data_IF_236912571105
#
_entry.id   IF_236912571105
#
_cell.length_a   1.000
_cell.length_b   1.000
_cell.length_c   1.000
_cell.angle_alpha   90.00
_cell.angle_beta   90.00
_cell.angle_gamma   90.00
#
_symmetry.space_group_name_H-M   'P 1'
#
loop_
_entity.id
_entity.type
_entity.pdbx_description
1 polymer ?
#
# COMPACT_ATOMS: atom_id res chain seq x y z
N UNK A 1 -25.76 -10.94 8.05
CA UNK A 1 -24.27 -11.72 8.16
C UNK A 1 -23.78 -10.66 9.29
N UNK A 2 -23.43 -10.97 10.35
CA UNK A 2 -22.69 -9.97 11.59
C UNK A 2 -21.23 -10.33 11.72
N UNK A 3 -20.39 -9.11 11.93
CA UNK A 3 -18.82 -9.70 12.18
C UNK A 3 -18.77 -8.87 13.58
N UNK A 4 -17.30 -9.41 14.61
CA UNK A 4 -16.94 -8.30 15.68
C UNK A 4 -16.00 -7.62 15.15
N UNK A 5 -15.92 -6.46 15.45
CA UNK A 5 -14.22 -5.89 14.88
C UNK A 5 -13.85 -5.43 15.93
N UNK A 6 -12.42 -5.74 15.78
CA UNK A 6 -11.28 -6.19 17.32
C UNK A 6 -10.29 -4.71 16.78
N UNK A 7 -9.90 -3.84 18.18
CA UNK A 7 -8.39 -3.45 18.32
C UNK A 7 -7.84 -3.67 18.80
N UNK A 8 -6.52 -4.24 18.56
CA UNK A 8 -5.70 -4.35 19.35
C UNK A 8 -6.20 -5.74 19.85
N UNK A 9 -6.82 -6.53 19.48
CA UNK A 9 -7.29 -7.94 20.33
C UNK A 9 -8.73 -7.65 20.72
N UNK A 10 -9.32 -6.14 21.73
CA UNK A 10 -10.18 -6.30 22.18
C UNK A 10 -11.37 -6.36 21.02
N UNK A 11 -12.27 -6.39 21.26
CA UNK A 11 -13.96 -6.68 21.05
C UNK A 11 -14.19 -4.94 21.08
N UNK A 12 -14.51 -4.25 20.09
CA UNK A 12 -14.88 -2.56 19.90
C UNK A 12 -16.59 -2.19 19.26
N UNK A 13 -16.73 -3.30 18.69
CA UNK A 13 -17.77 -2.97 17.36
C UNK A 13 -18.27 -3.94 16.55
N UNK A 14 -19.82 -3.45 16.25
CA UNK A 14 -20.14 -5.18 15.62
C UNK A 14 -20.29 -4.33 14.33
N UNK A 15 -19.82 -5.06 13.29
CA UNK A 15 -19.93 -4.74 12.08
C UNK A 15 -21.68 -5.63 11.09
N UNK A 16 -22.40 -4.98 11.38
CA UNK A 16 -23.55 -6.10 10.43
C UNK A 16 -24.15 -5.63 8.94
N UNK A 17 -24.55 -6.34 8.17
CA UNK A 17 -25.16 -6.53 7.00
C UNK A 17 -26.79 -6.23 6.78
N UNK A 18 -27.19 -4.88 6.78
CA UNK A 18 -28.64 -4.53 6.75
C UNK A 18 -29.29 -4.49 5.54
N UNK A 19 -30.47 -4.84 5.43
CA UNK A 19 -30.98 -4.90 3.98
C UNK A 19 -29.47 -5.49 2.87
N UNK A 20 -30.03 -5.86 1.72
CA UNK A 20 -29.24 -5.87 0.44
C UNK A 20 -28.08 -5.41 0.28
N UNK A 21 -27.58 -4.48 1.25
CA UNK A 21 -26.23 -3.66 0.18
C UNK A 21 -25.73 -2.46 1.37
N UNK A 22 -26.33 -2.23 2.63
CA UNK A 22 -25.91 -1.33 3.77
C UNK A 22 -25.17 -2.47 4.30
N UNK A 23 -23.99 -1.73 5.14
CA UNK A 23 -23.01 -1.73 6.24
C UNK A 23 -23.27 -1.03 7.45
N UNK A 24 -23.39 -1.80 8.69
CA UNK A 24 -23.83 -1.05 9.90
C UNK A 24 -22.63 -1.52 10.78
N UNK A 25 -21.79 -0.28 11.57
CA UNK A 25 -21.04 -0.80 12.30
C UNK A 25 -21.55 0.37 13.45
N UNK A 26 -21.85 -0.49 14.32
CA UNK A 26 -21.88 -0.05 15.70
C UNK A 26 -21.16 -0.32 17.22
N UNK A 27 -20.52 0.66 18.04
CA UNK A 27 -19.66 0.61 18.91
C UNK A 27 -20.58 -0.22 19.97
N UNK A 28 -19.51 -0.83 20.88
CA UNK A 28 -19.89 -1.62 22.23
C UNK A 28 -20.28 -0.04 23.10
N UNK A 29 -21.13 -0.42 24.10
CA UNK A 29 -21.31 0.49 25.63
C UNK A 29 -19.82 0.00 25.65
N UNK A 30 -19.31 1.84 26.43
CA UNK A 30 -18.07 1.62 27.30
C UNK A 30 -16.67 1.08 26.14
N UNK A 31 -16.99 1.36 25.02
CA UNK A 31 -15.58 0.99 24.00
C UNK A 31 -15.22 2.27 24.56
N UNK A 32 -13.11 2.84 24.58
CA UNK A 32 -12.71 3.59 25.03
C UNK A 32 -12.61 4.27 24.21
N UNK A 33 -12.34 5.81 24.28
CA UNK A 33 -12.26 6.78 22.95
C UNK A 33 -10.94 6.41 21.90
N UNK A 34 -9.93 5.79 22.52
CA UNK A 34 -9.28 5.45 21.64
C UNK A 34 -8.84 4.59 20.73
N UNK A 35 -9.76 3.16 21.26
CA UNK A 35 -10.14 2.03 20.69
C UNK A 35 -11.35 1.96 19.40
N UNK A 36 -10.89 3.62 18.91
CA UNK A 36 -11.75 3.77 17.78
C UNK A 36 -11.26 3.43 16.63
N UNK A 37 -12.67 2.56 15.64
CA UNK A 37 -12.02 1.87 14.44
C UNK A 37 -11.11 2.71 13.32
N UNK A 38 -11.35 4.35 13.17
CA UNK A 38 -10.75 5.19 12.34
C UNK A 38 -10.98 6.29 12.15
N UNK A 39 -9.91 6.93 12.06
CA UNK A 39 -10.06 8.47 12.61
C UNK A 39 -10.79 9.47 11.94
N UNK A 40 -11.37 8.59 11.09
CA UNK A 40 -12.71 9.24 10.47
C UNK A 40 -14.05 8.68 11.33
N UNK A 41 -13.65 7.64 12.37
CA UNK A 41 -15.02 7.06 13.05
C UNK A 41 -14.68 7.05 14.34
N UNK A 42 -15.04 8.63 15.14
CA UNK A 42 -14.68 8.56 16.44
C UNK A 42 -15.66 7.18 17.24
N UNK A 43 -15.26 6.79 18.34
CA UNK A 43 -16.35 6.35 18.87
C UNK A 43 -17.53 6.95 19.96
N UNK A 44 -18.55 6.36 19.30
CA UNK A 44 -19.55 7.30 19.47
C UNK A 44 -21.07 6.25 19.55
N UNK A 45 -22.52 7.04 20.36
CA UNK A 45 -23.57 5.57 20.52
C UNK A 45 -24.65 5.67 18.86
N UNK A 46 -24.40 6.08 18.12
CA UNK A 46 -25.18 5.84 16.84
C UNK A 46 -24.15 5.51 16.37
N UNK A 47 -25.24 4.61 15.57
CA UNK A 47 -24.54 3.28 14.39
C UNK A 47 -23.94 5.00 12.99
N UNK A 48 -22.95 3.94 12.66
CA UNK A 48 -22.14 4.18 10.96
C UNK A 48 -22.80 3.41 9.68
N UNK A 49 -22.98 4.26 9.04
CA UNK A 49 -23.74 3.43 7.77
C UNK A 49 -23.10 3.75 6.34
N UNK A 50 -23.14 2.64 5.82
CA UNK A 50 -22.88 2.91 4.51
C UNK A 50 -23.18 2.03 3.40
N UNK A 51 -24.06 2.85 2.58
CA UNK A 51 -24.61 2.05 1.43
C UNK A 51 -23.61 1.62 0.50
N UNK A 52 -23.77 0.12 0.26
CA UNK A 52 -23.43 -0.56 -1.27
C UNK A 52 -21.94 -0.31 -0.80
N UNK A 53 -21.87 -0.34 0.34
CA UNK A 53 -20.17 -0.94 0.58
C UNK A 53 -19.48 -0.85 2.02
N UNK A 54 -18.36 -1.63 2.43
CA UNK A 54 -17.69 -1.28 3.80
C UNK A 54 -17.16 0.04 4.01
N UNK A 55 -17.05 0.04 5.39
CA UNK A 55 -16.19 1.32 5.88
C UNK A 55 -14.57 1.22 5.29
N UNK A 56 -14.43 2.40 5.04
CA UNK A 56 -13.26 2.40 4.06
C UNK A 56 -12.18 2.08 5.02
N UNK A 57 -12.03 1.78 5.32
CA UNK A 57 -10.69 1.67 6.67
C UNK A 57 -10.76 -0.14 6.94
N UNK A 58 -12.12 -0.37 6.57
CA UNK A 58 -12.12 -1.97 6.26
C UNK A 58 -12.09 -2.19 4.68
N UNK A 59 -12.29 -1.51 3.86
CA UNK A 59 -12.28 -1.79 2.65
C UNK A 59 -11.29 -1.93 2.07
N UNK A 60 -10.44 -0.69 2.60
CA UNK A 60 -8.30 -0.47 2.05
C UNK A 60 -8.08 -1.90 2.44
N UNK A 61 -8.15 -2.56 3.14
CA UNK A 61 -8.27 -4.16 3.73
C UNK A 61 -8.36 -5.57 2.60
N UNK A 62 -9.37 -5.04 1.67
CA UNK A 62 -10.06 -5.88 1.05
C UNK A 62 -8.66 -6.96 0.42
N UNK A 63 -8.35 -7.67 -0.31
CA UNK A 63 -7.61 -7.94 -1.60
C UNK A 63 -7.62 -7.57 -3.01
N UNK A 64 -6.97 -7.00 -3.73
CA UNK A 64 -7.17 -6.53 -5.24
C UNK A 64 -6.43 -7.82 -6.16
N UNK A 65 -6.72 -8.00 -7.20
CA UNK A 65 -6.08 -8.48 -8.34
C UNK A 65 -6.15 -9.89 -8.14
N UNK A 66 -4.83 -10.60 -8.42
CA UNK A 66 -5.28 -12.43 -8.55
C UNK A 66 -6.01 -12.72 -7.08
N UNK A 67 -5.03 -12.55 -6.06
CA UNK A 67 -5.71 -12.76 -4.69
C UNK A 67 -7.33 -12.80 -4.23
N UNK A 68 -7.70 -11.55 -4.89
CA UNK A 68 -9.36 -11.89 -4.94
C UNK A 68 -9.64 -12.47 -5.55
N UNK A 69 -9.73 -12.83 -6.84
CA UNK A 69 -9.55 -13.61 -7.69
C UNK A 69 -10.02 -15.12 -6.91
N UNK A 70 -8.66 -15.23 -6.68
CA UNK A 70 -8.24 -17.18 -6.19
C UNK A 70 -9.85 -17.28 -4.52
N UNK A 71 -9.74 -15.89 -3.75
CA UNK A 71 -10.53 -16.34 -2.75
C UNK A 71 -12.15 -16.63 -3.33
N UNK A 72 -11.93 -15.58 -4.45
CA UNK A 72 -13.60 -15.24 -4.94
C UNK A 72 -14.36 -16.84 -5.55
N UNK A 73 -13.13 -17.71 -6.26
CA UNK A 73 -13.34 -18.76 -6.91
C UNK A 73 -13.41 -19.74 -5.58
N UNK A 74 -13.04 -19.64 -4.89
CA UNK A 74 -12.61 -20.64 -3.89
C UNK A 74 -14.06 -20.66 -2.78
N UNK A 75 -13.80 -19.52 -2.52
CA UNK A 75 -15.34 -19.44 -1.26
C UNK A 75 -16.14 -18.65 -1.67
N UNK A 76 -15.93 -17.85 -2.65
CA UNK A 76 -17.55 -17.12 -3.47
C UNK A 76 -18.66 -18.24 -3.03
N UNK A 77 -18.88 -19.80 -3.97
CA UNK A 77 -19.56 -20.59 -3.57
C UNK A 77 -20.05 -20.75 -2.54
N UNK A 78 -19.66 -20.62 -1.41
CA UNK A 78 -19.90 -20.93 -0.02
C UNK A 78 -20.36 -19.77 1.03
N UNK A 79 -19.84 -18.15 0.61
CA UNK A 79 -19.72 -17.38 1.22
C UNK A 79 -20.66 -15.92 1.08
N UNK A 80 -20.92 -16.33 -0.51
CA UNK A 80 -21.38 -14.78 -1.89
C UNK A 80 -20.42 -14.14 -1.94
N UNK A 81 -20.51 -13.39 -2.83
CA UNK A 81 -19.64 -12.32 -3.03
C UNK A 81 -19.52 -11.14 -2.70
N UNK A 82 -20.44 -11.33 -1.33
CA UNK A 82 -20.98 -9.78 -0.73
C UNK A 82 -19.26 -9.25 0.26
N UNK A 83 -18.65 -8.13 0.13
CA UNK A 83 -17.35 -7.55 0.79
C UNK A 83 -17.52 -8.03 2.11
N UNK A 84 -18.39 -7.70 2.87
CA UNK A 84 -18.77 -8.49 4.46
C UNK A 84 -18.46 -10.26 4.44
N UNK A 85 -18.68 -11.13 3.23
CA UNK A 85 -18.06 -12.27 3.59
C UNK A 85 -16.92 -12.13 3.41
N UNK A 86 -16.01 -12.01 2.58
CA UNK A 86 -14.93 -11.55 2.15
C UNK A 86 -13.76 -11.31 3.44
N UNK A 87 -14.74 -10.55 4.32
CA UNK A 87 -13.81 -9.78 5.85
C UNK A 87 -14.28 -11.00 6.90
N UNK A 88 -15.35 -11.58 6.97
CA UNK A 88 -15.05 -12.67 7.64
C UNK A 88 -13.89 -14.03 7.20
N UNK A 89 -12.97 -14.11 6.06
CA UNK A 89 -12.24 -15.22 5.78
C UNK A 89 -11.07 -14.67 6.48
N UNK A 90 -10.94 -13.49 5.35
CA UNK A 90 -9.19 -12.68 5.89
C UNK A 90 -9.22 -11.51 7.07
N UNK A 91 -10.03 -11.40 7.68
CA UNK A 91 -10.43 -9.56 8.67
C UNK A 91 -9.21 -10.12 9.87
N UNK A 92 -8.63 -11.46 9.78
CA UNK A 92 -7.72 -12.12 11.06
C UNK A 92 -6.66 -11.17 11.27
N UNK A 93 -6.05 -10.96 9.52
CA UNK A 93 -4.82 -10.07 9.02
C UNK A 93 -5.27 -9.44 8.57
N UNK A 94 -5.15 -8.38 8.76
CA UNK A 94 -5.31 -6.65 8.14
C UNK A 94 -4.03 -6.09 8.41
N UNK A 95 -3.94 -5.14 7.42
CA UNK A 95 -2.99 -4.03 8.04
C UNK A 95 -4.01 -3.38 9.18
N UNK A 96 -2.40 -2.81 9.81
CA UNK A 96 -2.81 -1.81 11.17
C UNK A 96 -3.29 -2.84 12.26
N UNK A 97 -3.92 -2.11 12.84
CA UNK A 97 -4.34 -2.61 14.54
C UNK A 97 -5.67 -3.12 14.64
N UNK A 98 -6.52 -3.15 13.47
CA UNK A 98 -7.61 -3.41 13.10
C UNK A 98 -7.46 -5.34 13.16
N UNK A 99 -9.03 -6.36 13.25
CA UNK A 99 -9.31 -7.37 13.32
C UNK A 99 -10.89 -7.83 12.97
N UNK A 100 -11.57 -8.59 11.89
CA UNK A 100 -12.33 -8.50 12.05
C UNK A 100 -12.43 -10.17 11.80
N UNK A 101 -13.55 -10.45 12.68
CA UNK A 101 -13.80 -12.08 12.98
C UNK A 101 -15.79 -12.29 13.28
N UNK A 102 -16.17 -13.52 12.81
CA UNK A 102 -17.62 -13.83 13.37
C UNK A 102 -17.48 -13.91 14.67
N UNK A 103 -18.55 -13.55 15.28
CA UNK A 103 -18.54 -13.46 17.09
C UNK A 103 -18.51 -14.44 16.96
N UNK A 104 -17.70 -14.30 18.58
CA UNK A 104 -16.68 -15.97 19.47
C UNK A 104 -15.87 -16.58 18.69
N UNK A 105 -15.50 -16.36 17.53
CA UNK A 105 -14.14 -16.57 16.75
C UNK A 105 -13.05 -16.39 17.94
N UNK A 106 -11.37 -17.64 17.34
CA UNK A 106 -10.58 -17.49 18.06
C UNK A 106 -9.86 -16.35 17.02
N UNK A 107 -9.01 -14.77 17.26
CA UNK A 107 -8.27 -14.42 16.51
C UNK A 107 -6.89 -14.49 16.06
N UNK A 108 -6.69 -16.43 16.54
CA UNK A 108 -5.52 -16.37 16.15
C UNK A 108 -5.19 -16.44 14.87
N UNK A 109 -3.91 -15.44 14.53
CA UNK A 109 -3.51 -15.55 12.53
C UNK A 109 -3.32 -17.24 12.32
N UNK A 110 -3.84 -17.64 11.06
CA UNK A 110 -3.57 -18.79 10.31
C UNK A 110 -2.11 -18.81 10.63
N UNK A 111 -1.17 -20.06 10.69
CA UNK A 111 0.00 -20.15 10.47
C UNK A 111 0.57 -20.01 9.30
N UNK A 112 1.83 -19.41 8.73
CA UNK A 112 2.41 -19.05 7.55
C UNK A 112 2.77 -20.01 6.68
N UNK A 113 1.79 -20.51 5.31
CA UNK A 113 2.09 -21.57 4.85
C UNK A 113 3.99 -21.85 3.94
N UNK A 114 4.58 -21.04 4.60
CA UNK A 114 5.69 -21.16 3.77
C UNK A 114 7.08 -20.40 4.82
N UNK A 115 8.03 -20.28 4.58
CA UNK A 115 9.15 -19.99 5.15
C UNK A 115 10.23 -18.88 4.10
N UNK A 116 10.14 -17.46 4.64
CA UNK A 116 10.60 -15.98 3.73
C UNK A 116 12.05 -16.68 2.51
N UNK A 117 12.70 -17.56 3.73
CA UNK A 117 14.19 -17.65 3.74
C UNK A 117 14.24 -18.46 2.07
N UNK A 118 13.32 -19.64 2.56
CA UNK A 118 12.93 -20.46 1.10
C UNK A 118 12.56 -19.63 -0.04
N UNK A 119 11.70 -18.79 -0.25
CA UNK A 119 10.98 -17.64 -1.33
C UNK A 119 12.33 -16.93 -1.72
N UNK A 120 12.56 -16.82 -0.80
CA UNK A 120 14.45 -15.32 -1.23
C UNK A 120 14.89 -16.79 -2.36
N UNK A 121 15.00 -17.65 -2.15
CA UNK A 121 16.41 -19.02 -2.66
C UNK A 121 15.47 -19.59 -3.68
N UNK A 122 14.33 -19.45 -4.01
CA UNK A 122 13.47 -20.49 -4.71
C UNK A 122 13.24 -20.39 -5.99
N UNK A 123 12.79 -20.74 -6.92
CA UNK A 123 11.93 -20.27 -7.93
C UNK A 123 10.76 -19.18 -7.97
N UNK A 124 10.81 -17.89 -8.26
CA UNK A 124 9.73 -17.21 -8.06
C UNK A 124 9.11 -16.65 -9.56
N UNK A 125 9.08 -17.41 -10.53
CA UNK A 125 8.42 -17.37 -11.41
C UNK A 125 6.74 -16.97 -11.29
N UNK A 126 6.02 -16.61 -12.24
CA UNK A 126 4.65 -16.27 -11.85
C UNK A 126 3.76 -17.05 -11.84
N UNK A 127 4.22 -18.46 -12.52
CA UNK A 127 3.78 -19.68 -12.46
C UNK A 127 3.73 -20.40 -10.90
N UNK A 128 4.96 -20.53 -10.09
CA UNK A 128 5.33 -20.44 -8.53
C UNK A 128 5.08 -19.42 -7.58
N UNK A 129 5.06 -18.24 -7.99
CA UNK A 129 4.17 -17.49 -7.18
C UNK A 129 2.74 -17.82 -7.29
N UNK A 130 2.08 -17.37 -7.94
CA UNK A 130 0.57 -18.08 -8.50
C UNK A 130 0.10 -19.19 -7.81
N UNK A 131 1.14 -20.74 -7.41
CA UNK A 131 0.68 -21.39 -6.31
C UNK A 131 1.12 -21.34 -5.32
N UNK A 132 1.91 -20.28 -4.65
CA UNK A 132 2.37 -19.62 -3.29
C UNK A 132 0.75 -19.07 -2.95
N UNK A 133 -0.04 -18.14 -3.75
CA UNK A 133 -0.91 -17.30 -3.53
C UNK A 133 -1.79 -18.06 -3.16
N UNK A 134 -2.23 -19.18 -3.49
CA UNK A 134 -3.02 -20.30 -4.03
C UNK A 134 -3.18 -20.93 -3.01
N UNK A 135 -1.67 -21.82 -1.94
CA UNK A 135 -1.87 -22.72 -0.84
C UNK A 135 -1.78 -21.60 0.46
N UNK A 136 -1.52 -20.33 0.29
CA UNK A 136 -1.64 -19.54 1.35
C UNK A 136 -3.00 -18.74 1.39
N UNK A 137 -4.20 -18.59 0.62
CA UNK A 137 -5.33 -18.46 0.59
C UNK A 137 -5.95 -19.89 1.17
N UNK A 138 -5.60 -21.04 0.94
CA UNK A 138 -6.12 -21.80 1.22
C UNK A 138 -5.85 -22.09 2.95
N UNK A 139 -4.61 -22.44 3.11
CA UNK A 139 -4.06 -22.63 4.88
C UNK A 139 -4.66 -21.97 5.29
N UNK A 140 -4.69 -20.38 5.19
CA UNK A 140 -5.50 -19.51 6.16
C UNK A 140 -6.25 -19.50 6.27
N UNK A 141 -7.60 -20.25 5.28
CA UNK A 141 -8.71 -20.53 6.02
C UNK A 141 -9.03 -21.71 6.38
N UNK A 142 -8.55 -22.87 6.48
CA UNK A 142 -8.59 -24.17 6.72
C UNK A 142 -8.97 -24.26 7.88
N UNK A 143 -8.57 -23.28 8.92
CA UNK A 143 -9.46 -23.62 10.56
C UNK A 143 -10.69 -23.20 10.22
N UNK A 144 -11.32 -22.44 9.22
CA UNK A 144 -12.77 -21.95 9.43
C UNK A 144 -13.53 -22.81 8.69
N UNK A 145 -13.49 -23.49 8.27
CA UNK A 145 -14.14 -24.35 6.75
C UNK A 145 -13.89 -25.46 6.63
N UNK A 146 -13.84 -26.77 8.23
CA UNK A 146 -12.95 -27.66 8.34
C UNK A 146 -14.00 -28.76 6.70
N UNK A 147 -15.43 -28.89 6.60
CA UNK A 147 -15.97 -29.24 5.92
C UNK A 147 -15.55 -29.64 4.24
N UNK A 148 -15.34 -28.52 3.87
CA UNK A 148 -15.64 -27.74 2.55
C UNK A 148 -14.37 -28.30 1.61
N UNK A 149 -13.22 -28.60 1.90
CA UNK A 149 -12.26 -28.36 1.23
C UNK A 149 -11.69 -29.92 0.16
N UNK A 150 -13.27 -31.04 0.71
CA UNK A 150 -12.81 -32.42 0.02
C UNK A 150 -13.44 -32.16 -1.52
N UNK A 151 -13.72 -31.08 -2.46
CA UNK A 151 -14.14 -31.03 -3.39
C UNK A 151 -13.76 -29.92 -4.49
N UNK A 152 -12.67 -29.99 -4.52
CA UNK A 152 -11.87 -28.71 -5.40
C UNK A 152 -11.22 -29.81 -6.83
N UNK A 153 -12.11 -30.20 -7.67
CA UNK A 153 -11.81 -30.01 -9.10
C UNK A 153 -10.60 -28.90 -9.45
N UNK A 154 -9.44 -29.63 -10.05
CA UNK A 154 -8.41 -28.65 -10.39
C UNK A 154 -8.87 -27.91 -11.26
N UNK A 155 -8.79 -26.36 -11.80
CA UNK A 155 -9.59 -25.43 -12.21
C UNK A 155 -8.73 -25.44 -13.53
N UNK A 156 -9.05 -25.70 -14.72
CA UNK A 156 -8.16 -24.82 -16.18
C UNK A 156 -8.86 -23.62 -16.22
N UNK A 157 -7.59 -23.05 -16.42
CA UNK A 157 -7.89 -21.55 -16.90
C UNK A 157 -7.13 -20.40 -15.68
N UNK A 158 -6.37 -21.07 -14.97
CA UNK A 158 -5.81 -19.72 -14.27
C UNK A 158 -4.16 -18.54 -14.93
N UNK A 159 -5.17 -18.80 -16.33
CA UNK A 159 -3.60 -17.86 -16.87
C UNK A 159 -4.19 -16.35 -17.12
N UNK A 160 -5.47 -15.65 -16.57
CA UNK A 160 -5.80 -14.17 -16.79
C UNK A 160 -4.36 -13.77 -16.05
N UNK A 161 -3.49 -13.42 -16.54
CA UNK A 161 -2.23 -12.21 -16.27
C UNK A 161 -3.15 -10.64 -15.50
N UNK A 162 -2.92 -10.67 -13.94
CA UNK A 162 -2.88 -9.96 -13.22
C UNK A 162 -1.58 -9.18 -12.72
N UNK A 163 -1.64 -7.76 -12.96
CA UNK A 163 -0.27 -7.44 -12.90
C UNK A 163 0.47 -6.97 -11.94
N UNK A 164 -0.43 -7.17 -10.85
CA UNK A 164 0.44 -8.08 -9.40
C UNK A 164 -0.08 -8.77 -8.54
N UNK A 165 0.73 -9.74 -8.10
CA UNK A 165 -0.35 -10.55 -7.46
C UNK A 165 0.80 -10.30 -5.66
N UNK A 166 0.22 -10.31 -4.83
CA UNK A 166 0.59 -9.77 -3.64
C UNK A 166 -0.19 -10.83 -2.24
N UNK A 167 0.65 -11.19 -1.31
CA UNK A 167 0.08 -11.57 -0.57
C UNK A 167 0.32 -11.10 1.02
N UNK A 168 -0.32 -10.88 2.15
CA UNK A 168 -0.07 -10.28 3.45
C UNK A 168 0.12 -11.60 4.18
N UNK A 169 1.42 -11.36 5.09
CA UNK A 169 1.18 -12.79 6.17
C UNK A 169 1.36 -11.65 7.46
N UNK A 170 1.81 -12.21 8.97
CA UNK A 170 1.78 -11.50 9.58
C UNK A 170 3.00 -10.40 10.04
N UNK A 171 3.71 -10.95 9.47
CA UNK A 171 5.42 -9.76 9.54
C UNK A 171 5.64 -8.91 8.05
N UNK A 172 4.89 -9.93 6.91
CA UNK A 172 5.37 -9.41 5.80
C UNK A 172 4.24 -9.44 4.71
N UNK A 173 4.34 -8.37 3.65
CA UNK A 173 3.63 -8.47 2.27
C UNK A 173 4.62 -8.94 1.38
N UNK A 174 4.38 -9.80 0.94
CA UNK A 174 4.86 -10.42 -0.53
C UNK A 174 4.43 -9.74 -2.23
N UNK A 175 5.23 -9.55 -2.71
CA UNK A 175 4.86 -9.41 -4.32
C UNK A 175 5.50 -10.09 -4.91
N UNK A 176 4.84 -10.63 -6.00
CA UNK A 176 5.42 -11.26 -7.53
C UNK A 176 5.77 -10.52 -8.77
N UNK A 177 6.62 -10.39 -9.42
CA UNK A 177 6.61 -10.24 -10.59
C UNK A 177 5.21 -10.99 -11.50
N UNK A 178 5.30 -10.29 -12.73
CA UNK A 178 4.54 -11.00 -14.07
C UNK A 178 4.77 -10.50 -15.67
N UNK A 179 4.68 -11.32 -16.03
CA UNK A 179 4.79 -11.50 -17.69
C UNK A 179 4.63 -10.17 -18.39
N UNK A 180 3.72 -8.69 -17.56
CA UNK A 180 3.00 -7.89 -17.98
C UNK A 180 4.28 -6.90 -17.25
N UNK A 181 4.33 -6.74 -16.35
CA UNK A 181 5.83 -6.43 -15.20
C UNK A 181 6.72 -7.06 -15.10
N UNK A 182 7.35 -7.33 -16.09
CA UNK A 182 8.74 -8.43 -15.30
C UNK A 182 9.73 -7.52 -14.80
N UNK A 183 10.21 -8.71 -13.82
CA UNK A 183 11.16 -8.13 -12.55
C UNK A 183 10.67 -6.51 -11.97
N UNK A 184 9.33 -6.52 -11.73
CA UNK A 184 8.52 -5.12 -11.16
C UNK A 184 9.16 -5.46 -9.66
N UNK A 185 9.58 -6.51 -8.75
CA UNK A 185 9.41 -6.58 -7.57
C UNK A 185 11.11 -5.86 -7.11
N UNK A 186 12.18 -6.42 -8.50
CA UNK A 186 13.58 -5.86 -8.52
C UNK A 186 13.37 -4.37 -8.31
N UNK A 187 12.46 -4.06 -9.41
CA UNK A 187 12.47 -2.13 -10.02
C UNK A 187 11.84 -1.79 -8.74
N UNK A 188 10.85 -2.39 -8.08
CA UNK A 188 10.42 -1.83 -6.68
C UNK A 188 11.31 -1.75 -5.47
N UNK A 189 12.45 -2.91 -5.58
CA UNK A 189 13.15 -3.24 -4.47
C UNK A 189 14.53 -1.40 -4.83
N UNK A 190 15.25 -1.65 -5.74
CA UNK A 190 15.86 -0.29 -6.30
C UNK A 190 15.48 0.79 -5.93
N UNK A 191 14.29 0.82 -6.59
CA UNK A 191 13.59 2.04 -5.87
C UNK A 191 13.56 2.63 -4.45
N UNK A 192 13.31 1.64 -3.86
CA UNK A 192 12.90 1.88 -2.21
C UNK A 192 14.41 1.77 -1.68
N UNK A 193 15.51 1.69 -2.34
CA UNK A 193 16.64 1.59 -1.58
C UNK A 193 17.43 3.39 -1.95
N UNK A 194 16.36 4.12 -3.15
CA UNK A 194 16.31 5.09 -3.37
C UNK A 194 15.85 5.79 -2.33
N UNK A 195 14.69 5.79 -1.64
CA UNK A 195 13.41 6.69 -1.15
C UNK A 195 14.02 6.22 0.51
N UNK A 196 15.05 5.10 1.08
CA UNK A 196 15.25 4.86 2.31
C UNK A 196 16.43 5.76 2.54
N UNK A 197 17.37 6.16 1.56
CA UNK A 197 18.43 7.42 1.98
C UNK A 197 17.74 8.92 2.00
N UNK A 198 16.78 9.04 1.54
CA UNK A 198 16.01 10.34 1.83
C UNK A 198 15.09 10.27 2.93
N UNK A 199 13.97 9.13 2.93
CA UNK A 199 13.02 9.69 4.22
C UNK A 199 12.73 7.74 5.29
N UNK A 200 12.19 8.22 5.91
CA UNK A 200 11.60 6.36 6.26
C UNK A 200 10.72 5.82 5.61
N UNK A 201 11.36 4.32 5.36
CA UNK A 201 10.91 3.73 4.27
C UNK A 201 10.56 2.06 5.00
N UNK A 202 9.50 1.80 4.16
CA UNK A 202 9.25 0.18 4.44
C UNK A 202 10.64 -0.92 4.10
N UNK A 203 11.30 -1.61 4.82
CA UNK A 203 12.03 -2.34 4.66
C UNK A 203 11.92 -3.38 3.57
N UNK A 204 12.61 -3.59 2.89
CA UNK A 204 12.69 -4.32 1.46
C UNK A 204 13.80 -4.96 1.01
N UNK A 205 13.17 -6.60 0.84
CA UNK A 205 14.21 -7.66 0.54
C UNK A 205 13.70 -8.61 -1.36
N UNK A 206 14.57 -8.66 -1.74
CA UNK A 206 14.25 -8.94 -3.00
C UNK A 206 14.72 -10.60 -2.99
N UNK A 207 13.60 -11.26 -3.93
CA UNK A 207 14.52 -12.80 -4.54
C UNK A 207 15.31 -13.18 -4.71
N UNK A 208 16.68 -14.21 -4.70
CA UNK A 208 17.74 -14.21 -5.71
C UNK A 208 17.57 -14.23 -7.67
N UNK A 209 16.27 -14.46 -7.54
CA UNK A 209 16.09 -14.77 -9.55
C UNK A 209 15.10 -13.27 -9.58
N UNK A 210 15.03 -12.37 -8.76
CA UNK A 210 15.13 -10.99 -8.83
C UNK A 210 13.31 -10.69 -8.76
N UNK A 211 12.76 -11.88 -8.58
CA UNK A 211 10.92 -11.53 -8.98
C UNK A 211 10.03 -11.87 -8.04
N UNK A 212 10.76 -11.87 -6.53
CA UNK A 212 9.67 -11.70 -5.60
C UNK A 212 10.43 -10.73 -4.52
N UNK A 213 9.63 -10.00 -4.02
CA UNK A 213 9.96 -8.97 -3.28
C UNK A 213 9.10 -8.61 -2.01
N UNK A 214 10.13 -8.97 -1.29
CA UNK A 214 9.49 -9.16 0.62
C UNK A 214 9.55 -7.86 1.30
N UNK A 215 8.64 -7.54 1.42
CA UNK A 215 8.09 -6.45 2.26
C UNK A 215 7.80 -6.20 3.64
N UNK A 216 8.56 -5.44 4.72
CA UNK A 216 8.71 -5.98 6.11
C UNK A 216 7.47 -4.99 6.74
N UNK A 217 6.50 -5.34 7.26
CA UNK A 217 5.44 -5.43 7.50
C UNK A 217 6.03 -3.97 8.85
N UNK A 218 5.62 -2.43 8.58
CA UNK A 218 5.89 -1.23 9.76
C UNK A 218 4.89 -1.25 10.88
N UNK A 219 3.57 -1.57 10.50
CA UNK A 219 2.57 -1.40 11.48
C UNK A 219 2.27 -2.97 12.19
N UNK A 220 3.31 -3.20 12.61
CA UNK A 220 3.44 -4.93 13.67
C UNK A 220 5.28 -4.60 13.96
N UNK A 221 4.84 -4.85 15.88
CA UNK A 221 6.13 -5.53 16.20
C UNK A 221 7.11 -6.65 15.65
N UNK A 222 8.06 -6.17 16.40
CA UNK A 222 9.31 -7.80 15.84
C UNK A 222 8.39 -9.06 16.07
N UNK A 223 8.04 -9.17 16.76
CA UNK A 223 6.85 -10.77 17.45
C UNK A 223 5.88 -10.74 16.06
N UNK A 224 5.68 -9.66 14.90
CA UNK A 224 4.56 -9.56 14.35
C UNK A 224 3.22 -8.77 15.07
N UNK A 225 3.32 -8.72 16.03
CA UNK A 225 1.77 -8.02 17.08
C UNK A 225 1.19 -6.78 16.85
N UNK A 226 0.35 -6.62 16.02
CA UNK A 226 -0.37 -5.34 15.68
C UNK A 226 0.07 -3.96 16.54
N UNK A 227 0.79 -3.21 16.36
CA UNK A 227 1.16 -2.18 17.20
C UNK A 227 0.32 -0.30 16.60
N UNK A 228 0.72 -0.06 15.44
CA UNK A 228 0.03 1.21 15.01
C UNK A 228 -1.30 0.54 14.20
N UNK A 229 -2.88 1.71 13.96
CA UNK A 229 -3.55 1.95 13.24
C UNK A 229 -2.75 2.61 12.26
N UNK A 230 -3.61 2.24 11.23
CA UNK A 230 -2.96 2.33 9.93
C UNK A 230 -4.23 2.65 8.92
N UNK A 231 -4.14 3.47 8.41
CA UNK A 231 -4.90 4.09 7.31
C UNK A 231 -4.51 5.03 6.17
N UNK A 232 -4.58 4.39 5.05
CA UNK A 232 -4.40 5.13 3.89
C UNK A 232 -5.12 6.44 3.28
N UNK A 233 -5.04 7.21 2.73
CA UNK A 233 -5.70 8.57 2.37
C UNK A 233 -6.64 8.02 1.46
N UNK A 234 -6.92 7.09 0.71
CA UNK A 234 -8.19 6.42 0.10
C UNK A 234 -9.41 6.35 1.28
N UNK A 235 -9.16 5.73 2.04
CA UNK A 235 -9.88 4.99 3.42
C UNK A 235 -9.77 6.92 3.73
N UNK A 236 -9.20 7.43 4.46
CA UNK A 236 -9.13 8.61 5.16
C UNK A 236 -10.12 10.02 4.70
N UNK A 237 -9.98 9.85 3.01
CA UNK A 237 -11.08 10.51 1.98
C UNK A 237 -12.63 10.29 2.11
N UNK A 238 -12.62 9.01 2.27
CA UNK A 238 -13.91 7.78 2.28
C UNK A 238 -14.42 7.69 0.63
N UNK A 239 -12.89 7.53 -0.11
CA UNK A 239 -13.03 6.78 -1.40
C UNK A 239 -12.92 5.24 -1.31
N UNK A 240 -13.73 5.04 -2.35
CA UNK A 240 -13.63 3.45 -2.59
C UNK A 240 -12.73 3.51 -2.97
N UNK A 241 -12.00 1.68 -3.06
CA UNK A 241 -10.70 0.98 -3.91
C UNK A 241 -10.25 1.53 -5.37
N UNK A 242 -11.67 1.43 -6.21
CA UNK A 242 -11.95 1.66 -7.42
C UNK A 242 -11.49 2.96 -7.41
N UNK A 243 -11.55 4.10 -7.04
CA UNK A 243 -11.68 5.27 -6.91
C UNK A 243 -9.91 6.09 -6.48
N UNK A 244 -8.97 5.18 -6.02
CA UNK A 244 -7.80 5.65 -5.26
C UNK A 244 -7.09 6.26 -6.45
N UNK A 245 -7.35 6.95 -7.53
CA UNK A 245 -6.75 7.94 -8.71
C UNK A 245 -7.45 9.10 -8.63
N UNK A 246 -8.67 9.37 -7.82
CA UNK A 246 -9.57 10.28 -7.95
C UNK A 246 -9.17 11.13 -6.88
N UNK A 247 -8.38 11.62 -6.43
CA UNK A 247 -7.99 12.01 -5.56
C UNK A 247 -6.91 13.44 -5.71
N UNK A 248 -6.37 14.43 -4.96
CA UNK A 248 -4.99 15.44 -5.66
C UNK A 248 -4.63 15.61 -4.16
N UNK A 249 -3.32 15.86 -4.46
CA UNK A 249 -2.58 16.10 -3.51
C UNK A 249 -2.75 17.60 -2.56
N UNK A 250 -3.76 18.30 -2.76
CA UNK A 250 -4.27 19.11 -2.11
C UNK A 250 -5.34 18.66 -0.63
N UNK A 251 -6.04 17.42 -1.24
CA UNK A 251 -7.28 16.62 -0.50
C UNK A 251 -6.09 16.26 0.66
N UNK A 252 -4.89 15.90 -0.41
CA UNK A 252 -4.05 14.72 1.08
C UNK A 252 -3.66 15.69 2.34
N UNK A 253 -2.93 16.77 1.88
CA UNK A 253 -2.74 17.98 2.80
C UNK A 253 -3.89 18.40 3.51
N UNK A 254 -4.94 18.64 2.95
CA UNK A 254 -6.44 18.81 4.10
C UNK A 254 -6.23 17.82 4.86
N UNK A 255 -6.43 16.31 4.29
CA UNK A 255 -6.58 15.06 5.41
C UNK A 255 -5.36 15.33 6.57
N UNK A 256 -4.19 15.72 5.93
CA UNK A 256 -3.02 15.67 7.15
C UNK A 256 -3.42 16.75 7.90
N UNK A 257 -3.82 18.26 7.82
CA UNK A 257 -4.60 19.46 8.58
C UNK A 257 -5.45 18.51 9.52
N UNK A 258 -6.37 17.99 9.21
CA UNK A 258 -7.81 17.47 9.98
C UNK A 258 -6.81 16.56 11.02
N UNK A 259 -5.84 15.70 10.42
CA UNK A 259 -5.76 13.98 11.07
C UNK A 259 -4.49 14.42 12.43
N UNK A 260 -3.91 15.24 11.88
CA UNK A 260 -1.93 14.98 12.28
C UNK A 260 -1.99 16.02 13.43
N UNK A 261 -1.95 15.88 14.69
CA UNK A 261 -1.02 16.75 15.26
C UNK A 261 -0.26 18.12 15.16
N UNK A 262 -0.82 19.18 15.59
CA UNK A 262 0.36 20.86 15.31
C UNK A 262 1.54 19.83 15.38
N UNK A 263 2.02 19.33 16.27
CA UNK A 263 3.61 19.00 16.56
C UNK A 263 4.32 17.93 15.54
N UNK A 264 3.61 17.59 15.25
CA UNK A 264 3.86 16.39 14.08
C UNK A 264 3.75 16.95 12.84
N UNK A 265 2.45 18.08 12.25
CA UNK A 265 2.23 18.26 10.77
C UNK A 265 3.41 18.68 10.11
N UNK A 266 4.08 19.97 10.84
CA UNK A 266 5.36 20.11 9.63
C UNK A 266 6.55 18.41 9.37
N UNK A 267 6.83 17.86 10.16
CA UNK A 267 7.39 16.67 9.81
C UNK A 267 6.62 15.55 8.62
N UNK A 268 5.31 16.02 8.90
CA UNK A 268 4.27 15.24 8.16
C UNK A 268 4.58 15.72 6.32
N UNK A 269 4.59 16.99 6.70
CA UNK A 269 4.61 17.71 5.30
C UNK A 269 5.87 17.67 4.60
N UNK A 270 7.27 17.71 5.41
CA UNK A 270 8.57 16.96 4.78
C UNK A 270 8.52 16.16 4.48
N UNK A 271 8.43 15.13 4.61
CA UNK A 271 7.64 13.68 3.94
C UNK A 271 7.09 13.49 2.99
N UNK A 272 5.75 14.05 2.96
CA UNK A 272 4.84 14.31 1.75
C UNK A 272 5.43 15.24 0.70
N UNK A 273 6.58 15.49 0.95
CA UNK A 273 7.07 16.68 -0.12
C UNK A 273 8.49 16.15 -0.80
N UNK A 274 9.06 14.80 0.29
CA UNK A 274 9.77 13.93 -0.35
C UNK A 274 8.85 12.74 -1.09
N UNK A 275 7.73 12.51 -0.76
CA UNK A 275 7.28 11.53 -1.14
C UNK A 275 6.58 11.96 -2.96
N UNK A 276 6.20 13.41 -2.83
CA UNK A 276 6.25 13.93 -4.31
C UNK A 276 7.54 14.16 -5.06
N UNK A 277 8.29 14.89 -4.55
CA UNK A 277 9.65 14.87 -5.26
C UNK A 277 10.11 13.62 -5.63
N UNK A 278 10.33 12.61 -5.20
CA UNK A 278 10.61 11.53 -5.11
C UNK A 278 9.71 10.86 -6.24
N UNK A 279 8.43 11.06 -6.53
CA UNK A 279 7.03 10.67 -7.28
C UNK A 279 7.97 10.62 -8.92
N UNK A 280 8.26 12.27 -8.72
CA UNK A 280 8.55 13.09 -9.83
C UNK A 280 10.23 12.39 -10.51
N UNK A 281 10.91 12.23 -9.72
CA UNK A 281 12.58 11.91 -9.85
C UNK A 281 12.48 10.19 -10.05
N UNK A 282 11.61 9.18 -9.69
CA UNK A 282 11.80 8.37 -10.13
C UNK A 282 10.55 7.69 -11.32
N UNK A 283 10.01 8.25 -12.04
CA UNK A 283 8.74 8.54 -13.23
C UNK A 283 7.48 7.35 -12.30
N UNK A 284 7.08 7.56 -10.80
CA UNK A 284 6.33 6.75 -10.26
C UNK A 284 5.01 7.37 -11.01
N UNK A 285 4.62 6.43 -11.73
CA UNK A 285 3.07 7.11 -12.30
C UNK A 285 2.03 6.40 -11.55
N UNK A 286 1.97 5.85 -10.69
CA UNK A 286 1.01 4.64 -9.79
C UNK A 286 1.51 5.70 -8.58
N UNK A 287 1.72 6.46 -7.80
CA UNK A 287 1.88 6.93 -6.42
C UNK A 287 0.26 7.21 -6.34
N UNK A 288 -0.84 6.84 -5.62
CA UNK A 288 -2.16 6.77 -5.31
C UNK A 288 -2.27 6.56 -4.24
N UNK A 289 -3.64 7.44 -3.35
CA UNK A 289 -4.31 7.47 -2.58
C UNK A 289 -4.31 6.46 -1.72
N UNK A 290 -3.74 5.14 -2.03
CA UNK A 290 -3.35 3.80 -1.36
C UNK A 290 -1.70 3.97 -0.98
N UNK A 291 -1.03 4.52 -1.88
CA UNK A 291 0.41 4.26 -1.58
C UNK A 291 0.95 5.20 -0.39
N UNK A 292 -0.08 5.87 0.61
CA UNK A 292 0.50 6.94 1.68
C UNK A 292 -0.45 6.59 2.57
N UNK A 293 -0.16 6.32 3.69
CA UNK A 293 -1.10 6.21 4.93
C UNK A 293 -0.79 7.18 6.09
N UNK A 294 -1.41 7.71 7.19
CA UNK A 294 -1.22 7.74 8.38
C UNK A 294 -1.05 6.64 9.25
N UNK A 295 -0.06 6.77 10.03
CA UNK A 295 0.10 5.80 11.08
C UNK A 295 -0.42 6.76 12.49
N UNK A 296 -0.88 5.51 13.44
CA UNK A 296 -1.34 6.58 14.53
C UNK A 296 -1.62 5.27 15.97
N UNK A 297 -1.03 5.75 17.07
CA UNK A 297 -1.71 4.75 18.24
C UNK A 297 -2.76 5.36 19.16
N UNK A 298 -2.90 7.26 18.91
CA UNK A 298 -4.23 7.85 19.20
C UNK A 298 -4.33 8.90 18.52
N UNK A 299 -5.29 9.51 18.55
CA UNK A 299 -5.65 10.70 18.27
C UNK A 299 -4.35 12.12 18.26
N UNK A 300 -3.49 11.73 19.08
CA UNK A 300 -2.74 12.94 19.61
C UNK A 300 -1.48 12.19 19.28
N UNK A 301 -1.28 10.87 19.24
CA UNK A 301 -0.30 10.53 18.34
C UNK A 301 -0.43 10.07 16.77
N UNK A 302 -0.34 10.40 15.76
CA UNK A 302 -0.67 10.77 14.36
C UNK A 302 0.88 11.12 13.52
N UNK A 303 1.27 10.18 12.61
CA UNK A 303 1.74 10.58 11.72
C UNK A 303 2.04 9.87 10.60
N UNK A 304 3.00 10.43 9.11
CA UNK A 304 2.37 10.00 7.73
C UNK A 304 3.40 8.36 8.21
N UNK A 305 3.26 7.39 7.72
CA UNK A 305 3.86 6.04 7.20
C UNK A 305 5.42 6.25 6.84
N UNK A 306 6.07 5.29 7.28
CA UNK A 306 7.01 5.04 6.10
C UNK A 306 6.63 4.78 4.52
N UNK A 307 7.66 5.23 3.75
CA UNK A 307 7.27 5.09 1.99
C UNK A 307 7.17 3.44 2.10
N UNK A 308 5.94 3.51 0.50
CA UNK A 308 6.14 1.85 0.60
C UNK A 308 5.50 2.07 -1.12
N UNK A 309 5.74 0.97 -1.62
CA UNK A 309 5.08 0.58 -3.10
C UNK A 309 5.73 2.22 -3.76
N UNK A 310 7.00 1.99 -3.76
CA UNK A 310 7.72 3.24 -4.63
C UNK A 310 8.74 2.28 -6.05
N UNK A 311 7.75 2.59 -7.35
CA UNK A 311 8.80 1.67 -8.17
C UNK A 311 8.82 3.20 -9.80
N UNK A 312 9.45 2.52 -10.64
CA UNK A 312 9.76 3.00 -11.66
C UNK A 312 8.62 2.44 -12.84
N UNK A 313 7.30 3.43 -12.62
CA UNK A 313 6.38 2.73 -13.94
C UNK A 313 6.75 2.80 -15.66
N UNK A 314 7.33 3.61 -15.63
CA UNK A 314 7.23 4.27 -16.79
C UNK A 314 8.66 3.43 -17.71
N UNK A 315 9.07 2.30 -16.88
CA UNK A 315 9.88 1.31 -18.10
C UNK A 315 9.34 0.27 -18.46
N UNK A 316 7.86 0.57 -17.84
CA UNK A 316 6.89 -0.62 -18.77
C UNK A 316 6.34 -0.36 -20.20
N UNK A 317 6.21 -0.46 -21.15
CA UNK A 317 5.91 -0.37 -22.15
C UNK A 317 3.95 0.29 -22.34
N UNK A 318 3.29 -0.30 -21.18
CA UNK A 318 1.77 -0.26 -21.17
C UNK A 318 1.97 0.84 -20.39
N UNK A 319 3.06 2.09 -19.87
CA UNK A 319 2.87 2.78 -18.44
C UNK A 319 3.86 4.03 -18.83
N UNK A 320 4.70 4.05 -19.98
CA UNK A 320 5.66 4.89 -20.55
C UNK A 320 5.28 6.12 -20.91
N UNK A 321 3.89 6.10 -20.86
CA UNK A 321 3.25 7.69 -21.18
C UNK A 321 2.37 7.83 -20.34
N UNK A 322 1.98 6.91 -18.84
CA UNK A 322 1.00 7.64 -18.18
C UNK A 322 1.28 8.72 -17.26
N UNK A 323 0.43 10.09 -17.26
CA UNK A 323 0.71 11.02 -15.88
C UNK A 323 0.86 10.43 -14.92
N UNK A 324 0.78 11.27 -13.83
CA UNK A 324 1.09 11.51 -12.69
C UNK A 324 -0.03 10.41 -12.06
N UNK A 325 -0.06 9.37 -10.97
CA UNK A 325 -1.47 9.03 -10.80
C UNK A 325 -2.56 9.80 -10.07
N UNK A 326 -2.30 10.87 -9.35
CA UNK A 326 -2.98 11.52 -8.65
C UNK A 326 -2.82 13.01 -9.03
N UNK A 327 -3.92 14.14 -9.55
CA UNK A 327 -3.57 15.46 -9.72
C UNK A 327 -2.63 16.26 -8.89
N UNK A 328 -2.13 17.28 -9.16
CA UNK A 328 -2.11 18.50 -8.31
C UNK A 328 -2.05 19.57 -8.82
N UNK A 329 -2.71 21.02 -8.42
CA UNK A 329 -3.09 22.45 -9.10
C UNK A 329 -3.89 22.27 -10.36
N UNK A 330 -4.87 21.32 -10.26
CA UNK A 330 -5.52 21.13 -11.48
C UNK A 330 -5.46 20.21 -12.35
N UNK A 331 -4.29 19.92 -12.27
CA UNK A 331 -3.79 18.92 -13.78
C UNK A 331 -3.23 17.71 -12.85
N UNK A 332 -3.39 17.03 -14.35
CA UNK A 332 -2.72 14.94 -13.93
C UNK A 332 -1.69 14.77 -15.24
N UNK A 333 -0.88 15.84 -14.98
CA UNK A 333 0.26 15.72 -16.13
C UNK A 333 1.78 16.50 -15.02
N UNK A 334 2.87 15.56 -15.98
CA UNK A 334 4.20 16.32 -15.42
C UNK A 334 4.04 17.30 -15.63
N UNK A 335 4.03 18.18 -14.64
CA UNK A 335 4.20 20.13 -14.94
C UNK A 335 6.16 19.89 -14.54
N UNK A 336 6.24 21.43 -15.20
CA UNK A 336 7.90 22.01 -14.56
C UNK A 336 8.13 21.99 -13.35
N UNK A 337 9.39 22.03 -12.48
CA UNK A 337 9.07 21.71 -11.13
C UNK A 337 8.94 23.30 -10.54
N UNK A 338 9.03 24.47 -11.36
CA UNK A 338 8.66 25.73 -10.95
C UNK A 338 7.23 25.53 -10.25
N UNK A 339 6.40 24.64 -11.17
CA UNK A 339 4.95 24.13 -10.26
C UNK A 339 4.99 23.38 -9.01
N UNK A 340 5.98 23.06 -8.77
CA UNK A 340 6.24 22.29 -7.63
C UNK A 340 6.97 22.74 -6.62
N UNK A 341 7.98 24.00 -6.98
CA UNK A 341 7.74 24.21 -5.84
C UNK A 341 6.98 25.03 -5.35
N UNK A 342 6.02 25.95 -5.92
CA UNK A 342 5.45 26.74 -5.44
C UNK A 342 4.17 26.24 -5.55
N UNK A 343 3.32 25.21 -5.04
CA UNK A 343 2.61 23.99 -4.92
C UNK A 343 3.13 23.65 -3.33
N UNK A 344 4.13 22.89 -3.37
CA UNK A 344 5.01 22.64 -2.18
C UNK A 344 4.74 23.60 -0.77
N UNK A 345 5.29 25.27 -1.32
CA UNK A 345 5.70 26.31 -0.70
C UNK A 345 3.86 26.86 0.01
N UNK A 346 3.11 26.88 -0.46
CA UNK A 346 1.59 26.93 -0.84
C UNK A 346 0.76 26.10 -0.01
N UNK A 347 1.13 24.86 -0.51
CA UNK A 347 0.17 23.79 -0.02
C UNK A 347 0.95 22.73 1.72
N UNK A 348 2.36 23.07 1.21
CA UNK A 348 2.44 22.25 2.58
C UNK A 348 3.37 23.10 3.28
N UNK A 349 3.81 24.41 2.91
CA UNK A 349 4.71 25.43 3.71
C UNK A 349 5.72 25.01 3.66
N UNK A 350 6.79 24.68 2.99
CA UNK A 350 8.06 24.03 2.98
C UNK A 350 8.44 25.73 2.28
N UNK A 351 9.76 26.03 2.92
CA UNK A 351 10.60 27.35 2.10
C UNK A 351 11.21 26.46 1.06
N UNK A 352 11.77 27.38 -0.08
CA UNK A 352 12.15 27.02 -1.20
C UNK A 352 13.75 26.19 -0.77
N UNK A 353 14.54 27.18 0.11
CA UNK A 353 15.91 26.82 0.84
C UNK A 353 15.62 25.34 1.06
N UNK A 354 14.80 24.78 1.65
CA UNK A 354 14.83 23.78 2.45
C UNK A 354 13.98 22.30 0.80
N UNK A 355 13.52 22.72 0.21
CA UNK A 355 13.16 22.13 -1.13
C UNK A 355 14.70 21.95 -1.69
N UNK A 356 15.51 22.75 -1.85
CA UNK A 356 16.53 22.85 -2.56
C UNK A 356 17.56 21.27 -1.98
N UNK A 357 17.35 21.27 -0.57
CA UNK A 357 17.61 20.21 0.12
C UNK A 357 17.57 19.03 -0.04
N UNK A 358 16.19 18.93 -0.42
CA UNK A 358 15.30 18.00 -0.82
C UNK A 358 16.12 17.28 -1.96
N UNK A 359 15.82 17.70 -3.13
CA UNK A 359 15.92 17.34 -4.11
C UNK A 359 17.95 17.30 -4.62
N UNK A 360 18.76 17.70 -3.76
CA UNK A 360 20.23 17.56 -3.74
C UNK A 360 20.23 16.09 -3.11
N UNK A 361 19.45 15.76 -1.61
CA UNK A 361 19.77 14.27 -1.36
C UNK A 361 18.97 13.25 -1.96
N UNK A 362 17.82 13.79 -2.72
CA UNK A 362 17.04 12.86 -3.70
C UNK A 362 18.26 12.69 -5.08
N UNK A 363 18.68 13.43 -5.50
CA UNK A 363 19.90 13.77 -6.94
C UNK A 363 21.16 12.81 -5.81
N UNK A 364 21.63 13.07 -4.78
CA UNK A 364 22.23 11.91 -4.23
C UNK A 364 22.43 10.73 -4.45
N UNK A 365 21.06 10.39 -3.63
CA UNK A 365 20.73 8.93 -3.55
C UNK A 365 20.26 8.34 -4.86
N UNK A 366 19.59 8.44 -5.73
CA UNK A 366 19.97 8.33 -7.19
C UNK A 366 20.85 8.09 -7.68
N UNK A 367 22.01 8.91 -7.48
CA UNK A 367 23.32 8.60 -8.05
C UNK A 367 23.79 7.18 -7.05
N UNK A 368 23.97 7.24 -6.15
CA UNK A 368 24.00 5.90 -5.14
C UNK A 368 23.80 4.68 -5.46
N UNK A 369 22.38 4.84 -5.77
CA UNK A 369 21.79 3.54 -5.97
C UNK A 369 22.01 3.01 -7.58
N UNK A 370 22.34 3.74 -8.53
CA UNK A 370 22.18 3.69 -10.09
C UNK A 370 23.71 2.73 -9.82
N UNK A 371 24.21 2.45 -9.32
CA UNK A 371 25.60 1.59 -8.76
C UNK A 371 24.85 0.05 -8.73
N UNK A 372 23.77 -0.64 -7.61
CA UNK A 372 23.33 -1.07 -7.39
C UNK A 372 22.26 -1.42 -8.85
N UNK A 373 21.96 -0.45 -9.38
CA UNK A 373 21.06 -0.89 -10.91
C UNK A 373 22.02 -1.87 -12.06
N UNK A 374 23.13 -1.03 -11.85
CA UNK A 374 24.33 -1.63 -12.57
C UNK A 374 24.77 -2.96 -12.03
N UNK A 375 25.09 -3.67 -10.77
CA UNK A 375 24.82 -4.28 -10.62
C UNK A 375 23.61 -6.03 -10.70
N UNK A 376 22.78 -5.18 -10.39
CA UNK A 376 21.29 -5.75 -10.72
C UNK A 376 21.41 -6.22 -12.57
N UNK A 377 21.47 -5.11 -13.29
CA UNK A 377 21.76 -5.76 -14.77
C UNK A 377 22.72 -6.69 -14.92
N UNK A 378 24.09 -7.01 -14.83
CA UNK A 378 24.95 -7.83 -14.58
C UNK A 378 24.20 -9.28 -14.47
N UNK A 379 23.65 -9.18 -13.05
CA UNK A 379 23.37 -10.60 -12.13
C UNK A 379 22.02 -11.06 -12.98
N UNK A 380 21.14 -10.49 -13.45
CA UNK A 380 20.01 -10.59 -14.29
C UNK A 380 19.97 -10.21 -15.57
N UNK A 381 20.34 -10.98 -16.45
CA UNK A 381 20.61 -10.80 -17.93
C UNK A 381 18.83 -10.21 -18.46
N UNK A 382 17.94 -10.43 -17.94
CA UNK A 382 16.32 -10.47 -18.44
C UNK A 382 16.06 -9.08 -18.01
N UNK A 383 17.02 -8.85 -16.79
CA UNK A 383 16.76 -6.78 -16.26
C UNK A 383 17.39 -6.21 -16.86
N UNK A 384 18.12 -6.11 -17.89
CA UNK A 384 18.89 -5.20 -18.82
C UNK A 384 18.07 -4.07 -19.08
N UNK A 385 16.94 -4.21 -20.14
CA UNK A 385 16.44 -3.50 -20.75
C UNK A 385 15.97 -2.41 -19.49
N UNK A 386 15.24 -3.14 -18.25
CA UNK A 386 14.41 -2.59 -17.54
C UNK A 386 15.45 -1.63 -17.04
N UNK A 387 16.73 -2.06 -16.23
CA UNK A 387 18.02 -1.08 -15.54
C UNK A 387 17.91 -0.05 -16.46
N UNK A 388 18.62 -0.57 -18.13
CA UNK A 388 19.06 1.12 -18.66
C UNK A 388 17.55 2.25 -18.72
N UNK A 389 16.21 1.92 -19.02
CA UNK A 389 15.28 2.52 -18.83
C UNK A 389 14.97 3.13 -17.54
N UNK A 390 15.34 2.45 -16.49
CA UNK A 390 15.31 3.29 -15.15
C UNK A 390 16.36 4.07 -15.04
N UNK A 391 17.61 3.71 -15.19
CA UNK A 391 18.23 5.05 -15.35
C UNK A 391 18.33 6.36 -15.89
N UNK A 392 17.50 5.99 -17.60
CA UNK A 392 17.13 7.08 -17.93
C UNK A 392 16.29 8.12 -17.48
N UNK A 393 15.14 6.81 -17.01
CA UNK A 393 13.86 7.56 -16.45
C UNK A 393 14.38 8.51 -14.82
N UNK A 394 15.51 8.36 -13.94
CA UNK A 394 15.66 8.85 -13.19
C UNK A 394 16.65 9.71 -13.40
N UNK A 395 17.52 10.00 -14.92
CA UNK A 395 18.14 10.64 -15.24
C UNK A 395 17.27 12.23 -15.32
N UNK A 396 15.86 12.09 -16.26
CA UNK A 396 14.95 12.63 -16.73
C UNK A 396 14.64 13.33 -15.47
N UNK A 397 13.95 12.22 -14.82
CA UNK A 397 13.64 12.63 -13.37
C UNK A 397 14.34 13.91 -12.18
N UNK A 398 15.61 13.77 -12.47
CA UNK A 398 16.44 14.27 -11.21
C UNK A 398 16.53 15.66 -11.99
N UNK A 399 16.88 15.59 -13.66
CA UNK A 399 16.78 16.90 -14.34
C UNK A 399 16.06 17.96 -14.30
N UNK A 400 14.77 17.07 -14.29
CA UNK A 400 13.51 18.29 -14.29
C UNK A 400 13.51 19.00 -13.18
N UNK A 401 13.86 18.16 -12.15
CA UNK A 401 13.92 18.26 -10.52
C UNK A 401 14.96 19.67 -10.41
N UNK A 402 16.07 19.40 -10.81
CA UNK A 402 17.10 20.52 -11.10
C UNK A 402 17.06 21.60 -11.79
N UNK A 403 16.44 21.52 -13.14
CA UNK A 403 16.52 22.88 -14.30
C UNK A 403 16.17 23.91 -13.38
N UNK A 404 17.24 24.65 -14.03
CA UNK A 404 17.30 26.26 -13.26
C UNK A 404 16.15 26.85 -13.74
N UNK A 405 15.07 26.83 -14.85
CA UNK A 405 14.02 27.20 -15.07
C UNK A 405 12.84 26.97 -14.09
N UNK A 406 13.08 25.63 -13.36
CA UNK A 406 12.32 25.08 -12.00
C UNK A 406 12.49 25.60 -10.77
N UNK A 407 13.75 25.50 -10.56
CA UNK A 407 14.68 26.10 -8.76
C UNK A 407 15.73 27.42 -9.48
N UNK A 408 15.98 27.74 -10.48
CA UNK A 408 16.24 29.16 -10.50
C UNK A 408 15.49 30.09 -9.43
N UNK A 409 16.74 30.02 -8.37
CA UNK A 409 16.63 31.28 -7.53
C UNK A 409 16.57 32.47 -8.58
N UNK A 410 15.58 33.72 -8.97
CA UNK A 410 15.89 34.81 -9.35
C UNK A 410 16.73 35.30 -8.18
N UNK A 411 17.95 36.29 -8.62
CA UNK A 411 18.39 37.14 -8.09
C UNK A 411 17.39 38.21 -7.16
#
# INVERSE_FOLDING_TARGET
>A
MQLSVYVLGREVATLAQSGDFKSVLSYHQGTAQDDFVSLTMPVRTESYVWDDQLPPVLQMNLPEGYLLQVLQEQFGPHIGAHPIALLSVIGRNMVGRLQVATSGAELRMPAQAFEVAALLKGDNSEAAFAELVRVHATSGVSGMVPKFLDAVSPAADLLSPHPKASLITQRHIIKGSSAKLPFVALNEHLCMQVVRRVMPTAKTEVSDDGQALVVHRFDVDEQGQAHWGMEDFCSLLGLRSSAKYNTTWERIAKAIRIHVPGPQRMETFRQLASTLLLTYALRNADCHAKNMALLYTNRGDVHLSPAYDMLTTHVYAGFANNPPAIEFMGKKTWLPGKHLQKFIVNCFGIPLKEQLLMVQAISDAVADVSHEVHQAMSEHPGFQDIGHRMLQCWTEGVQGLRDERVYALRP
#
